data_IF_563834379359
#
_entry.id   IF_563834379359
#
_cell.length_a   1.000
_cell.length_b   1.000
_cell.length_c   1.000
_cell.angle_alpha   90.00
_cell.angle_beta   90.00
_cell.angle_gamma   90.00
#
_symmetry.space_group_name_H-M   'P 1'
#
loop_
_entity.id
_entity.type
_entity.pdbx_description
1 polymer ?
#
# COMPACT_ATOMS: atom_id res chain seq x y z
N UNK A 1 -31.01 -17.60 11.46
CA UNK A 1 -30.46 -17.32 12.30
C UNK A 1 -29.12 -17.54 11.30
N UNK A 2 -28.25 -17.15 10.77
CA UNK A 2 -27.57 -17.18 9.54
C UNK A 2 -26.04 -16.55 9.39
N UNK A 3 -25.85 -15.87 10.70
CA UNK A 3 -24.90 -15.43 11.07
C UNK A 3 -23.42 -15.25 11.13
N UNK A 4 -23.34 -16.76 11.79
CA UNK A 4 -21.90 -17.26 13.02
C UNK A 4 -21.10 -18.18 11.60
N UNK A 5 -21.47 -18.22 10.79
CA UNK A 5 -20.62 -19.24 9.62
C UNK A 5 -19.10 -18.42 8.74
N UNK A 6 -19.55 -17.63 8.64
CA UNK A 6 -18.10 -16.51 7.91
C UNK A 6 -17.20 -16.39 8.72
N UNK A 7 -17.01 -15.91 10.03
CA UNK A 7 -15.76 -15.05 10.47
C UNK A 7 -14.69 -16.30 10.64
N UNK A 8 -14.81 -17.64 10.55
CA UNK A 8 -14.18 -18.70 10.72
C UNK A 8 -13.01 -18.80 9.80
N UNK A 9 -13.88 -18.58 8.33
CA UNK A 9 -13.12 -18.51 7.61
C UNK A 9 -12.32 -17.25 6.62
N UNK A 10 -12.66 -16.31 7.51
CA UNK A 10 -12.34 -15.06 6.81
C UNK A 10 -11.32 -14.82 7.12
N UNK A 11 -10.69 -15.42 8.51
CA UNK A 11 -8.78 -15.41 9.24
C UNK A 11 -8.14 -16.21 8.48
N UNK A 12 -8.28 -17.57 8.22
CA UNK A 12 -7.47 -17.84 7.71
C UNK A 12 -7.15 -17.91 5.64
N UNK A 13 -8.70 -17.00 5.16
CA UNK A 13 -8.10 -16.94 3.79
C UNK A 13 -7.50 -15.47 3.40
N UNK A 14 -7.52 -14.23 4.77
CA UNK A 14 -7.03 -13.22 5.04
C UNK A 14 -5.29 -13.45 4.87
N UNK A 15 -5.35 -14.49 5.81
CA UNK A 15 -3.73 -14.87 6.24
C UNK A 15 -2.90 -15.31 5.03
N UNK A 16 -3.96 -16.50 4.37
CA UNK A 16 -3.25 -16.95 3.00
C UNK A 16 -3.01 -16.62 2.09
N UNK A 17 -4.07 -14.87 1.72
CA UNK A 17 -3.67 -13.67 0.83
C UNK A 17 -2.75 -12.96 1.27
N UNK A 18 -2.60 -13.00 2.41
CA UNK A 18 -1.15 -11.78 3.28
C UNK A 18 0.40 -13.30 2.75
N UNK A 19 0.05 -14.32 2.88
CA UNK A 19 1.45 -15.24 2.75
C UNK A 19 1.55 -15.63 1.24
N UNK A 20 0.64 -15.38 0.37
CA UNK A 20 0.87 -15.62 -1.10
C UNK A 20 1.85 -14.69 -1.41
N UNK A 21 2.72 -15.37 -2.12
CA UNK A 21 4.28 -14.33 -2.74
C UNK A 21 3.38 -13.28 -3.99
N UNK A 22 3.41 -12.13 -3.55
CA UNK A 22 2.34 -11.32 -3.98
C UNK A 22 1.50 -9.73 -3.44
N UNK A 23 0.91 -11.00 -2.30
CA UNK A 23 -0.03 -9.81 -1.44
C UNK A 23 1.01 -8.83 -0.71
N UNK A 24 2.17 -8.46 -1.43
CA UNK A 24 3.16 -7.43 -0.48
C UNK A 24 2.32 -6.19 -1.03
N UNK A 25 0.71 -6.11 -1.58
CA UNK A 25 1.00 -4.82 -2.14
C UNK A 25 -0.85 -4.57 -2.11
N UNK A 26 -1.60 -4.73 -1.30
CA UNK A 26 -3.25 -4.36 -0.60
C UNK A 26 -3.01 -3.32 0.33
N UNK A 27 -4.52 -2.91 -0.38
CA UNK A 27 -4.10 -1.63 0.47
C UNK A 27 -4.89 -1.23 1.71
N UNK A 28 -5.44 -2.47 2.01
CA UNK A 28 -5.71 -2.83 3.04
C UNK A 28 -4.96 -3.60 4.52
N UNK A 29 -4.01 -4.00 4.32
CA UNK A 29 -2.62 -3.58 4.95
C UNK A 29 -2.29 -2.72 5.58
N UNK A 30 -2.38 -1.37 4.75
CA UNK A 30 -1.95 -0.39 5.32
C UNK A 30 -2.45 0.25 5.73
N UNK A 31 -4.13 0.06 5.72
CA UNK A 31 -5.44 0.68 6.38
C UNK A 31 -5.20 -0.33 7.99
N UNK A 32 -4.84 -1.22 7.78
CA UNK A 32 -4.78 -2.40 9.39
C UNK A 32 -3.63 -2.21 9.89
N UNK A 33 -2.60 -1.39 9.55
CA UNK A 33 -1.09 -0.92 10.11
C UNK A 33 -1.49 0.46 10.82
N UNK A 34 -2.30 1.35 10.44
CA UNK A 34 -2.40 2.60 10.20
C UNK A 34 -3.62 2.80 11.68
N UNK A 35 -4.68 1.21 11.23
CA UNK A 35 -5.37 1.87 12.50
C UNK A 35 -4.68 0.90 13.99
N UNK A 36 -3.29 0.12 13.59
CA UNK A 36 -2.91 -0.34 14.67
C UNK A 36 -2.21 0.42 15.19
N UNK A 37 -1.59 1.10 14.31
CA UNK A 37 -0.76 2.68 15.29
C UNK A 37 -1.85 3.35 15.93
N UNK A 38 -2.80 3.77 15.07
CA UNK A 38 -3.81 4.94 15.68
C UNK A 38 -4.20 4.30 17.35
N UNK A 39 -4.69 3.15 17.64
CA UNK A 39 -5.05 1.82 18.34
C UNK A 39 -4.21 2.30 19.28
N UNK A 40 -2.85 2.23 19.00
CA UNK A 40 -1.65 1.89 19.97
C UNK A 40 -1.67 3.21 20.70
N UNK A 41 -1.53 4.13 19.82
CA UNK A 41 -1.26 5.99 20.21
C UNK A 41 -2.98 5.92 21.36
N UNK A 42 -3.81 5.53 20.97
CA UNK A 42 -4.81 5.67 21.50
C UNK A 42 -4.99 5.19 23.08
N UNK A 43 -4.06 4.21 22.85
CA UNK A 43 -3.75 3.23 24.39
C UNK A 43 -2.92 3.85 25.26
N UNK A 44 -1.71 4.57 24.58
CA UNK A 44 -0.60 5.59 25.05
C UNK A 44 -1.38 6.79 25.55
N UNK A 45 -2.12 7.63 25.10
CA UNK A 45 -2.71 8.65 25.25
C UNK A 45 -3.97 8.62 26.48
N UNK A 46 -4.44 7.73 26.75
CA UNK A 46 -5.25 6.52 27.58
C UNK A 46 -4.24 6.71 28.67
N UNK A 47 -3.65 6.12 29.07
CA UNK A 47 -2.17 6.20 29.85
C UNK A 47 -0.91 6.78 30.16
N UNK A 48 -1.20 8.07 29.19
CA UNK A 48 -0.63 9.36 29.39
C UNK A 48 -1.58 9.88 30.22
N UNK A 49 -2.74 10.23 30.24
CA UNK A 49 -4.10 10.29 30.96
C UNK A 49 -4.29 10.07 32.63
N UNK A 50 -4.16 8.47 32.58
CA UNK A 50 -3.54 7.91 34.25
C UNK A 50 -2.72 8.09 34.67
N UNK A 51 -1.48 8.24 33.95
CA UNK A 51 0.03 8.40 34.83
C UNK A 51 0.50 9.83 35.02
N UNK A 52 -0.55 10.77 34.19
CA UNK A 52 0.31 12.21 35.02
C UNK A 52 1.70 12.40 34.74
N UNK A 53 1.78 12.61 33.60
CA UNK A 53 3.20 13.06 33.68
C UNK A 53 4.44 12.85 33.47
N UNK A 54 4.52 11.08 33.20
CA UNK A 54 6.18 10.12 32.91
C UNK A 54 6.27 10.51 32.05
N UNK A 55 7.42 11.36 31.53
CA UNK A 55 8.47 11.71 30.74
C UNK A 55 8.92 9.99 29.67
N UNK A 56 8.63 8.78 30.34
CA UNK A 56 8.42 7.51 29.80
C UNK A 56 7.57 7.57 28.45
N UNK A 57 6.43 8.09 29.10
CA UNK A 57 5.24 7.93 27.93
C UNK A 57 4.81 9.15 26.69
N UNK A 58 6.33 10.34 27.01
CA UNK A 58 6.40 10.95 25.72
C UNK A 58 7.18 10.70 25.12
N UNK A 59 7.86 10.16 25.59
CA UNK A 59 9.19 9.24 24.52
C UNK A 59 8.26 8.32 23.81
N UNK A 60 7.29 7.57 24.48
CA UNK A 60 7.20 6.61 23.53
C UNK A 60 5.98 7.16 22.53
N UNK A 61 5.00 7.94 22.60
CA UNK A 61 4.30 9.10 22.20
C UNK A 61 5.05 9.26 20.60
N UNK A 62 6.22 10.01 21.13
CA UNK A 62 7.18 10.53 20.17
C UNK A 62 8.06 9.20 19.09
N UNK A 63 8.01 8.45 19.62
CA UNK A 63 8.49 7.08 18.88
C UNK A 63 7.54 6.98 17.68
N UNK A 64 6.41 6.31 18.37
CA UNK A 64 5.44 6.24 17.76
C UNK A 64 4.91 6.98 16.40
N UNK A 65 4.63 8.17 16.70
CA UNK A 65 4.63 9.37 15.59
C UNK A 65 5.95 8.71 14.64
N UNK A 66 7.33 9.24 14.93
CA UNK A 66 8.32 8.87 13.91
C UNK A 66 7.85 7.34 13.62
N UNK A 67 7.71 6.95 13.82
CA UNK A 67 7.38 5.07 13.05
C UNK A 67 5.85 5.07 12.26
N UNK A 68 4.78 5.76 12.89
CA UNK A 68 3.93 6.21 11.56
C UNK A 68 4.14 7.06 10.51
N UNK A 69 5.45 8.25 11.06
CA UNK A 69 5.64 9.16 9.33
C UNK A 69 6.63 8.35 8.56
N UNK A 70 7.80 7.28 9.45
CA UNK A 70 8.60 6.46 8.32
C UNK A 70 7.35 5.56 7.45
N UNK A 71 6.68 4.96 8.05
CA UNK A 71 5.29 4.29 7.34
C UNK A 71 4.83 4.75 6.47
N UNK A 72 4.40 6.28 6.53
CA UNK A 72 3.97 6.92 5.64
C UNK A 72 4.59 7.59 4.03
N UNK A 73 5.71 7.97 4.54
CA UNK A 73 6.93 7.74 3.74
C UNK A 73 7.27 6.73 2.68
N UNK A 74 7.47 5.01 3.39
CA UNK A 74 7.73 4.42 2.57
C UNK A 74 6.67 4.51 1.43
N UNK A 75 5.65 4.36 2.38
CA UNK A 75 4.45 4.22 0.94
C UNK A 75 4.23 4.77 -0.12
N UNK A 76 4.57 6.21 0.66
CA UNK A 76 4.51 6.99 -0.71
C UNK A 76 5.82 6.66 -1.91
N UNK A 77 6.71 6.45 -1.64
CA UNK A 77 7.96 6.09 -2.11
C UNK A 77 7.08 4.46 -2.95
N UNK A 78 6.70 4.07 -2.30
CA UNK A 78 6.89 2.63 -2.71
C UNK A 78 5.87 3.02 -4.15
N UNK A 79 4.60 3.79 -3.94
CA UNK A 79 3.58 3.95 -4.89
C UNK A 79 4.21 4.66 -5.80
N UNK A 80 5.38 5.54 -5.65
CA UNK A 80 6.09 6.10 -6.92
C UNK A 80 6.95 5.58 -7.82
N UNK A 81 7.53 4.34 -7.08
CA UNK A 81 8.32 3.27 -7.83
C UNK A 81 7.38 2.58 -8.62
N UNK A 82 6.30 1.78 -8.12
CA UNK A 82 5.51 1.06 -9.10
C UNK A 82 5.12 1.85 -10.11
N UNK A 83 4.69 3.23 -10.14
CA UNK A 83 4.07 4.02 -11.43
C UNK A 83 4.84 3.93 -12.17
N UNK A 84 6.08 4.68 -11.83
CA UNK A 84 7.63 4.54 -12.59
C UNK A 84 7.58 2.97 -13.29
N UNK A 85 7.25 1.83 -12.85
CA UNK A 85 7.56 0.19 -13.43
C UNK A 85 6.45 0.54 -13.85
N UNK A 86 5.49 0.48 -14.02
CA UNK A 86 4.46 0.53 -14.86
C UNK A 86 3.66 1.24 -15.96
N UNK A 87 4.90 2.49 -16.23
CA UNK A 87 4.96 3.19 -17.11
C UNK A 87 5.64 2.37 -18.09
N UNK A 88 7.29 2.10 -17.55
CA UNK A 88 8.05 1.83 -18.39
C UNK A 88 7.50 -0.18 -18.63
N UNK A 89 6.74 -0.50 -17.82
CA UNK A 89 6.36 -1.59 -18.83
C UNK A 89 5.26 -1.20 -19.99
N UNK A 90 4.35 -0.65 -19.78
CA UNK A 90 4.04 -0.02 -21.26
C UNK A 90 4.08 0.95 -22.31
N UNK A 91 5.60 1.08 -21.79
CA UNK A 91 6.44 1.54 -22.80
C UNK A 91 7.26 0.74 -23.08
N UNK A 92 7.02 -0.81 -23.16
CA UNK A 92 7.75 -1.88 -23.43
C UNK A 92 6.79 -3.21 -24.30
N UNK A 93 5.68 -2.54 -24.74
CA UNK A 93 5.36 -3.56 -26.02
C UNK A 93 5.81 -3.33 -27.70
N UNK A 94 6.96 -3.69 -27.89
CA UNK A 94 7.78 -3.59 -29.22
C UNK A 94 6.55 -4.51 -30.27
N UNK A 95 6.77 -4.10 -31.35
CA UNK A 95 5.76 -5.17 -32.30
C UNK A 95 4.87 -3.99 -33.03
N UNK A 96 5.07 -3.02 -34.14
CA UNK A 96 4.99 -3.80 -35.61
C UNK A 96 5.95 -3.08 -36.23
N UNK A 97 7.64 -3.74 -36.49
CA UNK A 97 7.74 -3.59 -37.82
C UNK A 97 7.15 -4.14 -38.78
N UNK A 98 6.20 -3.83 -39.91
CA UNK A 98 5.91 -4.00 -41.12
C UNK A 98 4.88 -3.76 -41.61
N UNK A 99 5.28 -2.34 -42.47
CA UNK A 99 5.91 -2.53 -44.03
C UNK A 99 4.26 -2.65 -45.19
N UNK A 100 3.76 -1.63 -45.75
CA UNK A 100 3.42 -1.48 -46.84
C UNK A 100 3.40 -0.43 -47.17
N UNK A 101 3.97 0.33 -48.11
CA UNK A 101 3.76 1.90 -48.94
C UNK A 101 2.05 1.33 -50.00
N UNK A 102 1.19 2.60 -50.56
CA UNK A 102 1.70 3.08 -51.07
C UNK A 102 1.23 4.64 -50.90
N UNK A 103 1.52 5.88 -50.98
CA UNK A 103 0.90 7.00 -51.26
C UNK A 103 1.86 7.79 -52.42
N UNK A 104 2.59 7.12 -52.86
CA UNK A 104 3.12 7.55 -54.77
C UNK A 104 1.83 7.42 -55.38
N UNK A 105 0.94 8.60 -55.68
CA UNK A 105 -0.13 8.49 -56.29
C UNK A 105 0.38 9.82 -57.30
N UNK A 106 0.82 9.97 -58.30
CA UNK A 106 0.80 11.42 -59.58
C UNK A 106 0.98 12.80 -59.13
N UNK A 107 2.00 13.41 -60.19
CA UNK A 107 1.97 14.43 -60.96
C UNK A 107 3.15 14.21 -61.48
N UNK A 108 3.05 13.39 -62.31
CA UNK A 108 2.86 13.08 -63.85
C UNK A 108 1.76 14.01 -64.60
N UNK A 109 2.18 14.99 -64.60
CA UNK A 109 1.63 16.05 -65.42
C UNK A 109 2.23 17.46 -65.67
#
# INVERSE_FOLDING_TARGET
MSTEANADSAIPAIFTEILKPGSSRHPVFLMIVDGALALLLSVLLSLLYLTSGNIHVAALIGIELCLWGSIKWFLHELKMVHAQEQERAAGANPGTDQDSDPTGNKKDQ
#
